data_IF_634684126930
#
_entry.id   IF_634684126930
#
_cell.length_a   1.000
_cell.length_b   1.000
_cell.length_c   1.000
_cell.angle_alpha   90.00
_cell.angle_beta   90.00
_cell.angle_gamma   90.00
#
_symmetry.space_group_name_H-M   'P 1'
#
loop_
_entity.id
_entity.type
_entity.pdbx_description
1 polymer ?
#
# COMPACT_ATOMS: atom_id res chain seq x y z
N UNK A 1 36.67 -71.40 -26.44
CA UNK A 1 37.59 -70.78 -28.01
C UNK A 1 36.71 -69.10 -28.07
N UNK A 2 37.83 -68.33 -27.86
CA UNK A 2 37.40 -67.03 -27.74
C UNK A 2 37.49 -66.61 -29.18
N UNK A 3 36.68 -66.22 -30.30
CA UNK A 3 36.97 -66.52 -31.81
C UNK A 3 37.51 -64.39 -31.89
N UNK A 4 38.76 -64.28 -32.44
CA UNK A 4 39.31 -63.08 -32.45
C UNK A 4 38.56 -62.16 -33.06
N UNK A 5 37.50 -60.99 -32.84
CA UNK A 5 36.86 -60.39 -33.83
C UNK A 5 37.82 -59.24 -34.53
N UNK A 6 37.45 -59.88 -35.88
CA UNK A 6 38.39 -59.44 -37.15
C UNK A 6 38.60 -57.56 -37.00
N UNK A 7 40.04 -57.89 -36.89
CA UNK A 7 40.49 -55.73 -37.59
C UNK A 7 39.18 -55.51 -38.10
N UNK A 8 38.91 -55.37 -38.97
CA UNK A 8 37.82 -54.98 -40.07
C UNK A 8 36.33 -54.66 -39.36
N UNK A 9 35.79 -55.50 -38.46
CA UNK A 9 34.43 -55.00 -37.90
C UNK A 9 34.90 -54.22 -36.52
N UNK A 10 36.14 -54.21 -35.79
CA UNK A 10 36.83 -53.03 -35.14
C UNK A 10 36.81 -51.96 -35.82
N UNK A 11 36.93 -51.67 -36.56
CA UNK A 11 37.12 -50.50 -37.55
C UNK A 11 35.76 -50.07 -38.24
N UNK A 12 34.86 -50.67 -37.98
CA UNK A 12 33.26 -50.88 -38.68
C UNK A 12 32.71 -50.21 -37.36
N UNK A 13 33.05 -50.72 -36.50
CA UNK A 13 32.05 -50.28 -34.86
C UNK A 13 33.17 -48.61 -34.66
N UNK A 14 34.59 -48.29 -35.23
CA UNK A 14 34.78 -47.03 -35.09
C UNK A 14 34.58 -45.97 -35.60
N UNK A 15 33.91 -46.28 -36.90
CA UNK A 15 33.21 -45.38 -37.72
C UNK A 15 31.57 -44.76 -37.75
N UNK A 16 31.39 -45.65 -36.87
CA UNK A 16 29.85 -45.45 -36.26
C UNK A 16 29.57 -44.23 -35.33
N UNK A 17 31.04 -43.22 -34.76
CA UNK A 17 30.45 -43.05 -33.60
C UNK A 17 31.20 -41.26 -34.58
N UNK A 18 29.96 -41.03 -35.20
CA UNK A 18 29.66 -39.56 -35.91
C UNK A 18 28.96 -39.17 -35.05
N UNK A 19 30.01 -37.84 -34.39
CA UNK A 19 28.92 -36.84 -33.16
C UNK A 19 28.05 -36.42 -33.74
N UNK A 20 26.41 -36.61 -33.20
CA UNK A 20 25.68 -35.81 -33.30
C UNK A 20 25.85 -34.45 -32.71
N UNK A 21 25.91 -33.59 -33.17
CA UNK A 21 25.66 -32.37 -33.24
C UNK A 21 24.22 -31.81 -32.94
N UNK A 22 23.80 -31.60 -31.35
CA UNK A 22 22.27 -31.12 -31.39
C UNK A 22 21.88 -29.74 -32.00
N UNK A 23 20.92 -29.19 -32.40
CA UNK A 23 20.42 -28.16 -32.41
C UNK A 23 20.35 -27.12 -30.91
N UNK A 24 21.24 -26.19 -31.30
CA UNK A 24 21.96 -25.51 -29.78
C UNK A 24 20.93 -24.25 -30.07
N UNK A 25 20.34 -23.59 -28.87
CA UNK A 25 19.29 -22.54 -28.74
C UNK A 25 19.53 -22.14 -27.22
N UNK A 26 20.48 -21.02 -27.79
CA UNK A 26 21.26 -20.04 -26.57
C UNK A 26 19.98 -18.54 -26.28
N UNK A 27 20.04 -18.18 -24.96
CA UNK A 27 20.12 -16.59 -24.60
C UNK A 27 21.47 -16.08 -23.87
N UNK A 28 21.60 -14.67 -24.32
CA UNK A 28 22.89 -13.67 -23.65
C UNK A 28 21.78 -13.18 -22.39
N UNK A 29 21.02 -13.55 -22.12
CA UNK A 29 20.48 -12.84 -20.90
C UNK A 29 19.30 -13.45 -20.86
N UNK A 30 18.85 -14.92 -20.11
CA UNK A 30 17.70 -15.50 -19.37
C UNK A 30 16.92 -14.62 -18.67
N UNK A 31 17.13 -13.52 -18.09
CA UNK A 31 16.46 -12.54 -17.25
C UNK A 31 16.19 -11.34 -17.71
N UNK A 32 15.62 -10.36 -19.27
CA UNK A 32 15.64 -9.01 -19.11
C UNK A 32 14.48 -8.10 -18.23
N UNK A 33 15.35 -7.52 -17.89
CA UNK A 33 15.02 -6.16 -16.91
C UNK A 33 14.54 -4.62 -17.29
N UNK A 34 13.29 -4.31 -17.85
CA UNK A 34 13.00 -3.10 -18.47
C UNK A 34 12.13 -2.31 -17.91
N UNK A 35 12.21 -0.41 -18.29
CA UNK A 35 11.35 -0.11 -17.36
C UNK A 35 10.01 0.30 -18.56
N UNK A 36 9.11 0.34 -18.00
CA UNK A 36 8.04 0.49 -18.46
C UNK A 36 7.95 1.43 -19.89
N UNK A 37 7.24 0.82 -20.99
CA UNK A 37 7.04 1.85 -22.21
C UNK A 37 8.29 1.98 -22.63
N UNK A 38 10.09 1.61 -22.47
CA UNK A 38 10.77 1.13 -22.59
C UNK A 38 10.87 -0.27 -23.74
N UNK A 39 12.08 -0.36 -24.02
CA UNK A 39 12.53 -1.09 -25.59
C UNK A 39 12.82 -2.69 -24.74
N UNK A 40 12.34 -3.61 -25.18
CA UNK A 40 13.18 -4.91 -24.62
C UNK A 40 13.17 -6.14 -25.74
N UNK A 41 14.67 -6.13 -25.49
CA UNK A 41 15.10 -7.04 -26.34
C UNK A 41 15.71 -8.49 -26.03
N UNK A 42 14.73 -9.48 -26.31
CA UNK A 42 14.93 -10.76 -25.89
C UNK A 42 15.90 -11.79 -27.30
N UNK A 43 17.11 -11.97 -26.36
CA UNK A 43 18.71 -12.43 -27.31
C UNK A 43 17.90 -14.22 -27.68
N UNK A 44 17.80 -14.23 -28.72
CA UNK A 44 17.43 -15.86 -28.88
C UNK A 44 18.84 -16.32 -30.13
N UNK A 45 19.99 -17.03 -29.54
CA UNK A 45 20.95 -17.62 -31.15
C UNK A 45 20.62 -18.87 -30.92
N UNK A 46 20.99 -19.56 -32.21
CA UNK A 46 21.11 -20.78 -32.69
C UNK A 46 22.54 -21.20 -33.48
N UNK A 47 22.39 -22.28 -33.38
CA UNK A 47 23.38 -23.02 -33.82
C UNK A 47 22.98 -24.41 -35.01
N UNK A 48 22.95 -24.70 -36.02
CA UNK A 48 22.30 -25.86 -36.96
C UNK A 48 23.32 -26.80 -37.45
N UNK A 49 23.22 -27.38 -37.15
CA UNK A 49 24.21 -29.02 -38.27
C UNK A 49 24.14 -28.44 -39.73
N UNK A 50 22.65 -28.80 -40.46
CA UNK A 50 23.07 -29.08 -41.57
C UNK A 50 21.86 -27.63 -42.03
N UNK A 51 20.44 -27.61 -41.40
CA UNK A 51 19.57 -26.81 -41.71
C UNK A 51 20.07 -25.04 -41.66
N UNK A 52 19.98 -24.68 -42.94
CA UNK A 52 19.83 -22.98 -43.39
C UNK A 52 18.97 -22.30 -43.22
N UNK A 53 17.85 -22.75 -42.97
CA UNK A 53 16.49 -21.83 -43.06
C UNK A 53 15.66 -22.71 -41.60
N UNK A 54 15.67 -23.10 -40.60
CA UNK A 54 14.93 -23.46 -39.04
C UNK A 54 13.61 -22.18 -39.10
N UNK A 55 12.92 -22.94 -38.74
CA UNK A 55 12.03 -22.52 -38.54
C UNK A 55 12.27 -21.55 -37.09
N UNK A 56 11.76 -20.82 -36.74
CA UNK A 56 11.62 -19.99 -35.10
C UNK A 56 10.47 -19.83 -34.97
N UNK A 57 9.99 -19.98 -33.92
CA UNK A 57 8.88 -19.70 -33.23
C UNK A 57 9.23 -18.96 -31.74
N UNK A 58 8.50 -18.09 -31.53
CA UNK A 58 8.37 -17.23 -29.81
C UNK A 58 6.41 -17.65 -29.69
N UNK A 59 7.16 -18.11 -28.21
CA UNK A 59 5.47 -18.40 -27.73
C UNK A 59 6.31 -17.56 -25.95
N UNK A 60 4.78 -17.16 -25.66
CA UNK A 60 4.73 -16.77 -24.43
C UNK A 60 3.90 -17.28 -23.51
N UNK A 61 4.28 -17.73 -22.13
CA UNK A 61 3.72 -18.68 -21.29
C UNK A 61 2.72 -17.71 -20.89
N UNK A 62 1.05 -18.04 -20.77
CA UNK A 62 0.22 -17.39 -19.81
C UNK A 62 -0.64 -18.19 -19.19
N UNK A 63 -1.97 -18.18 -18.79
CA UNK A 63 -2.90 -19.35 -18.35
C UNK A 63 -2.38 -20.87 -19.17
N UNK A 64 -1.76 -20.25 -21.05
CA UNK A 64 -1.66 -22.02 -21.44
C UNK A 64 -0.17 -21.31 -22.21
N UNK A 65 0.11 -21.80 -23.70
CA UNK A 65 1.16 -20.91 -24.76
C UNK A 65 0.41 -20.45 -25.60
N UNK A 66 0.80 -18.71 -25.44
CA UNK A 66 0.66 -18.17 -27.03
C UNK A 66 1.21 -18.13 -27.52
N UNK A 67 1.13 -18.06 -29.13
CA UNK A 67 2.47 -17.27 -30.00
C UNK A 67 2.46 -16.13 -30.10
N UNK A 68 3.68 -15.70 -29.95
CA UNK A 68 3.96 -14.37 -29.92
C UNK A 68 4.89 -13.80 -31.86
N UNK A 69 5.17 -15.02 -32.05
CA UNK A 69 5.96 -15.00 -33.55
C UNK A 69 5.70 -16.43 -33.94
N UNK A 70 5.14 -16.44 -35.11
CA UNK A 70 5.06 -17.93 -36.02
C UNK A 70 4.72 -17.45 -37.08
N UNK A 71 4.93 -18.60 -38.56
CA UNK A 71 4.97 -18.47 -39.41
C UNK A 71 5.53 -17.19 -39.91
N UNK A 72 6.56 -16.53 -40.11
CA UNK A 72 7.19 -15.27 -40.04
C UNK A 72 6.57 -13.97 -39.66
N UNK A 73 5.77 -14.14 -38.60
CA UNK A 73 4.30 -13.20 -38.31
C UNK A 73 4.57 -13.28 -36.84
N UNK A 74 4.65 -11.65 -36.18
CA UNK A 74 4.00 -11.47 -34.72
C UNK A 74 2.36 -11.59 -34.49
N UNK A 75 2.11 -12.49 -33.72
CA UNK A 75 0.91 -12.37 -33.70
C UNK A 75 -0.02 -11.23 -31.74
N UNK A 76 -1.08 -11.42 -32.75
CA UNK A 76 -2.05 -10.97 -31.07
C UNK A 76 -1.29 -9.11 -30.70
N UNK A 77 -1.74 -8.97 -29.81
CA UNK A 77 -0.72 -7.45 -28.80
C UNK A 77 0.58 -6.98 -29.81
N UNK A 78 1.28 -8.32 -30.43
CA UNK A 78 2.94 -8.21 -30.68
C UNK A 78 2.95 -7.29 -32.10
N UNK A 79 1.99 -7.46 -32.87
CA UNK A 79 1.93 -6.79 -33.96
C UNK A 79 2.00 -5.29 -34.36
N UNK A 80 3.14 -4.75 -35.16
CA UNK A 80 3.21 -3.14 -35.35
C UNK A 80 4.04 -3.02 -34.33
N UNK A 81 4.62 -3.55 -33.09
CA UNK A 81 4.89 -2.82 -32.11
C UNK A 81 6.29 -4.26 -31.57
N UNK A 82 6.96 -4.89 -32.57
CA UNK A 82 8.18 -5.65 -32.55
C UNK A 82 8.51 -6.48 -34.10
N UNK A 83 9.97 -6.37 -33.69
CA UNK A 83 10.75 -7.03 -34.91
C UNK A 83 11.64 -7.64 -34.43
N UNK A 84 11.94 -9.05 -35.54
CA UNK A 84 13.04 -10.15 -35.61
C UNK A 84 14.31 -9.75 -36.11
N UNK A 85 15.09 -10.21 -35.55
CA UNK A 85 16.42 -10.04 -35.63
C UNK A 85 17.19 -11.39 -36.09
N UNK A 86 17.33 -12.04 -36.71
CA UNK A 86 17.83 -13.27 -36.81
C UNK A 86 16.39 -14.15 -35.82
N UNK A 87 16.97 -14.76 -34.79
CA UNK A 87 15.69 -15.47 -34.11
C UNK A 87 15.73 -14.02 -32.56
N UNK A 88 16.39 -13.38 -32.34
CA UNK A 88 16.04 -12.35 -31.47
C UNK A 88 14.92 -11.24 -31.71
N UNK A 89 13.83 -11.20 -30.69
CA UNK A 89 12.88 -10.51 -30.65
C UNK A 89 13.03 -9.32 -29.96
N UNK A 90 12.04 -7.94 -30.66
CA UNK A 90 12.85 -6.86 -29.91
C UNK A 90 10.86 -6.13 -29.86
N UNK A 91 10.56 -6.65 -28.55
CA UNK A 91 9.71 -5.79 -28.28
C UNK A 91 9.12 -4.32 -28.01
N UNK A 92 8.77 -3.49 -28.66
CA UNK A 92 8.59 -1.75 -28.71
C UNK A 92 7.79 -1.48 -27.64
N UNK A 93 7.80 -0.41 -26.23
CA UNK A 93 6.97 0.04 -25.76
C UNK A 93 6.33 -0.93 -24.92
N UNK A 94 7.08 -1.47 -24.27
CA UNK A 94 6.47 -2.74 -23.16
C UNK A 94 5.68 -2.38 -22.24
N UNK A 95 4.71 -2.94 -21.81
CA UNK A 95 4.14 -2.81 -21.13
C UNK A 95 3.86 -3.87 -19.63
N UNK A 96 3.26 -3.81 -18.56
CA UNK A 96 3.09 -4.41 -17.55
C UNK A 96 2.45 -5.87 -18.64
N UNK A 97 1.50 -6.02 -19.30
CA UNK A 97 1.26 -6.96 -19.61
C UNK A 97 2.04 -7.77 -20.36
N UNK A 98 3.22 -7.21 -20.97
CA UNK A 98 4.30 -7.87 -21.75
C UNK A 98 5.12 -8.96 -20.61
N UNK A 99 5.27 -8.53 -19.07
CA UNK A 99 5.82 -9.26 -18.49
C UNK A 99 5.61 -10.48 -18.35
N UNK A 100 6.36 -11.54 -18.06
CA UNK A 100 6.22 -13.17 -17.75
C UNK A 100 7.83 -13.81 -18.88
N UNK A 101 6.90 -14.94 -18.65
CA UNK A 101 7.84 -16.24 -19.67
C UNK A 101 7.76 -16.19 -20.84
N UNK A 102 8.79 -16.01 -21.88
CA UNK A 102 9.40 -16.47 -23.09
C UNK A 102 9.65 -17.35 -23.61
N UNK A 103 9.67 -18.17 -24.50
CA UNK A 103 10.41 -19.27 -24.94
C UNK A 103 10.31 -19.04 -26.63
N UNK A 104 11.71 -18.95 -26.84
CA UNK A 104 12.30 -19.12 -28.10
C UNK A 104 12.60 -20.66 -28.69
N UNK A 105 11.83 -21.46 -29.76
CA UNK A 105 11.78 -22.85 -30.39
C UNK A 105 12.32 -22.43 -31.70
N UNK A 106 13.31 -23.60 -31.93
CA UNK A 106 14.23 -23.47 -33.13
C UNK A 106 14.22 -24.96 -33.70
N UNK A 107 13.43 -25.22 -34.67
CA UNK A 107 12.91 -26.20 -35.06
C UNK A 107 13.69 -26.16 -36.52
N UNK A 108 15.00 -27.42 -36.27
CA UNK A 108 16.14 -27.43 -37.65
C UNK A 108 15.61 -29.48 -38.52
N UNK A 109 14.76 -28.71 -39.21
CA UNK A 109 13.93 -30.25 -39.92
C UNK A 109 15.51 -31.37 -40.15
N UNK A 110 16.21 -30.88 -40.99
CA UNK A 110 17.16 -31.62 -41.43
C UNK A 110 18.23 -32.05 -40.15
N UNK A 111 18.69 -31.26 -39.31
CA UNK A 111 19.51 -32.19 -38.19
C UNK A 111 18.54 -33.26 -38.27
N UNK A 112 19.93 -33.61 -36.91
CA UNK A 112 19.83 -35.15 -36.21
C UNK A 112 18.89 -35.25 -35.13
N UNK A 113 19.00 -33.90 -34.61
CA UNK A 113 18.20 -33.49 -32.86
C UNK A 113 17.55 -32.28 -33.76
N UNK A 114 16.54 -32.27 -34.33
CA UNK A 114 15.42 -31.24 -34.55
C UNK A 114 15.28 -29.91 -34.18
N UNK A 115 14.74 -30.11 -32.67
CA UNK A 115 14.45 -28.91 -32.17
C UNK A 115 15.01 -28.61 -30.69
N UNK A 116 15.67 -27.40 -30.46
CA UNK A 116 16.20 -26.81 -29.72
C UNK A 116 15.19 -25.87 -29.06
N UNK A 117 15.53 -24.85 -27.44
CA UNK A 117 14.80 -23.96 -26.93
C UNK A 117 15.34 -23.09 -25.82
N UNK A 118 14.83 -22.02 -26.20
CA UNK A 118 15.60 -21.34 -24.64
C UNK A 118 14.72 -20.56 -24.10
N UNK A 119 14.26 -20.27 -23.25
CA UNK A 119 13.77 -19.56 -22.02
C UNK A 119 14.21 -18.43 -21.53
N UNK A 120 13.31 -17.37 -21.80
CA UNK A 120 13.78 -15.92 -21.36
C UNK A 120 13.14 -15.32 -20.24
N UNK A 121 13.09 -15.04 -18.89
CA UNK A 121 11.86 -14.13 -18.19
C UNK A 121 12.12 -12.50 -18.46
N UNK A 122 10.76 -12.08 -18.51
CA UNK A 122 11.00 -10.70 -19.00
C UNK A 122 10.46 -9.82 -18.18
N UNK A 123 10.67 -8.66 -17.43
CA UNK A 123 10.18 -8.34 -15.86
C UNK A 123 10.34 -6.79 -16.25
N UNK A 124 9.07 -6.48 -16.47
CA UNK A 124 9.03 -4.43 -16.55
C UNK A 124 8.76 -4.06 -14.79
N UNK A 125 9.68 -3.15 -15.35
CA UNK A 125 9.78 -2.34 -13.71
C UNK A 125 9.21 -0.89 -14.23
N UNK A 126 8.05 -0.55 -12.60
CA UNK A 126 7.55 0.50 -13.44
C UNK A 126 8.08 1.68 -11.99
N UNK A 127 8.70 2.93 -12.46
CA UNK A 127 9.29 3.81 -11.09
C UNK A 127 8.09 4.02 -10.19
N UNK A 128 8.50 4.77 -9.16
CA UNK A 128 7.32 5.42 -8.21
C UNK A 128 6.27 6.52 -8.74
N UNK A 129 5.54 6.13 -8.64
CA UNK A 129 4.50 7.29 -8.51
C UNK A 129 4.95 8.79 -7.49
N UNK A 130 3.64 9.86 -7.74
CA UNK A 130 3.65 10.51 -6.94
C UNK A 130 2.71 9.69 -5.34
N UNK A 131 3.28 9.54 -4.44
CA UNK A 131 2.45 8.86 -3.40
C UNK A 131 1.77 9.75 -2.62
N UNK A 132 0.84 9.27 -1.98
CA UNK A 132 -0.38 9.63 -1.26
C UNK A 132 -0.02 9.94 -0.12
N UNK A 133 -0.05 11.02 0.82
CA UNK A 133 0.85 10.94 2.35
C UNK A 133 -0.69 11.40 3.05
N UNK A 134 -0.93 10.55 4.30
CA UNK A 134 -1.84 10.92 5.27
C UNK A 134 -1.62 11.39 6.35
N UNK A 135 -1.31 13.08 6.37
CA UNK A 135 -1.11 13.88 7.78
C UNK A 135 -1.93 14.55 7.78
N UNK A 136 -1.96 14.57 9.10
CA UNK A 136 -2.82 15.68 10.55
C UNK A 136 -2.43 16.54 10.37
N UNK A 137 -3.73 17.56 10.21
CA UNK A 137 -3.06 19.24 10.33
C UNK A 137 -3.13 19.38 11.45
N UNK A 138 -3.08 18.62 12.75
CA UNK A 138 -2.76 18.76 14.21
C UNK A 138 -2.84 17.73 15.17
N UNK A 139 -2.31 18.01 16.32
CA UNK A 139 -2.57 17.00 16.87
C UNK A 139 -2.23 17.60 18.55
N UNK A 140 -2.52 16.56 19.84
CA UNK A 140 -3.01 17.09 20.93
C UNK A 140 -1.21 16.18 21.72
N UNK A 141 -0.31 17.16 22.06
CA UNK A 141 1.00 16.75 22.85
C UNK A 141 0.25 15.78 23.90
N UNK A 142 1.19 14.50 23.75
CA UNK A 142 0.91 13.23 24.22
C UNK A 142 0.48 12.20 23.62
N UNK A 143 -0.41 12.39 22.80
CA UNK A 143 -1.07 11.24 22.16
C UNK A 143 -0.58 10.54 20.84
N UNK A 144 -0.68 9.45 20.33
CA UNK A 144 -0.17 8.68 19.05
C UNK A 144 -0.56 9.20 18.07
N UNK A 145 0.26 9.25 17.37
CA UNK A 145 0.15 9.85 15.62
C UNK A 145 0.39 8.86 14.72
N UNK A 146 -0.18 8.92 14.05
CA UNK A 146 0.80 7.55 12.61
C UNK A 146 0.62 8.46 11.34
N UNK A 147 1.28 8.50 10.60
CA UNK A 147 1.45 9.48 8.89
C UNK A 147 2.13 8.07 8.31
N UNK A 148 0.98 7.83 7.02
CA UNK A 148 1.12 7.58 5.93
C UNK A 148 1.65 7.67 4.67
N UNK A 149 2.38 6.20 4.21
CA UNK A 149 3.28 7.36 2.38
C UNK A 149 2.85 6.02 2.27
N UNK A 150 2.11 5.81 0.75
CA UNK A 150 2.14 4.85 -0.04
C UNK A 150 2.02 5.41 -1.34
N UNK A 151 2.43 4.49 -2.08
CA UNK A 151 2.40 3.87 -3.45
C UNK A 151 2.22 3.06 -4.11
N UNK A 152 1.06 3.13 -5.38
CA UNK A 152 0.24 1.53 -4.82
C UNK A 152 0.36 1.00 -6.35
N UNK A 153 1.80 1.57 -6.89
CA UNK A 153 2.17 1.00 -8.82
C UNK A 153 3.44 0.87 -8.93
N UNK A 154 4.27 1.29 -7.88
CA UNK A 154 5.55 0.63 -8.75
C UNK A 154 5.79 -0.37 -8.30
N UNK A 155 6.85 -0.75 -9.25
CA UNK A 155 7.39 -2.59 -9.39
C UNK A 155 9.16 -2.21 -10.12
N UNK A 156 9.84 -2.73 -8.76
CA UNK A 156 9.56 -3.40 -7.30
C UNK A 156 8.86 -2.33 -6.23
N UNK A 157 7.95 -2.84 -5.52
CA UNK A 157 7.55 -2.22 -4.50
C UNK A 157 8.43 -1.20 -3.81
N UNK A 158 7.95 0.60 -3.47
CA UNK A 158 8.94 1.03 -3.27
C UNK A 158 9.03 1.29 -1.39
N UNK A 159 10.34 1.89 -1.59
CA UNK A 159 10.36 1.91 -0.09
C UNK A 159 10.57 4.09 0.06
N UNK A 160 10.11 4.01 1.53
CA UNK A 160 9.41 5.35 1.75
C UNK A 160 10.82 5.75 2.77
N UNK A 161 10.94 7.60 2.46
CA UNK A 161 11.79 8.32 3.72
C UNK A 161 10.84 9.19 3.93
N UNK A 162 10.87 9.13 5.49
CA UNK A 162 10.01 10.65 5.93
C UNK A 162 11.06 11.72 5.75
N UNK A 163 10.50 12.65 5.56
CA UNK A 163 10.96 14.18 5.82
C UNK A 163 10.30 14.98 6.73
N UNK A 164 11.51 15.61 7.86
CA UNK A 164 10.73 16.79 8.58
C UNK A 164 11.27 18.08 8.19
N UNK A 165 10.70 18.94 8.10
CA UNK A 165 11.34 20.33 7.20
C UNK A 165 12.80 20.07 6.82
N UNK A 166 12.10 19.87 5.36
CA UNK A 166 13.41 18.93 4.49
C UNK A 166 14.83 18.19 5.15
N UNK A 167 14.36 17.71 6.88
CA UNK A 167 15.55 17.27 6.89
C UNK A 167 15.21 15.09 7.09
N UNK A 168 15.81 14.43 6.92
CA UNK A 168 15.49 12.89 6.67
C UNK A 168 15.14 12.51 8.32
N UNK A 169 13.30 12.15 8.33
CA UNK A 169 13.27 11.02 9.64
C UNK A 169 13.98 9.80 9.54
N UNK A 170 15.25 9.71 10.04
CA UNK A 170 16.00 8.32 10.45
C UNK A 170 15.16 7.74 11.46
N UNK A 171 15.30 6.41 11.33
CA UNK A 171 14.94 5.41 12.52
C UNK A 171 16.31 5.67 13.97
N UNK A 172 15.68 5.59 14.67
CA UNK A 172 15.96 6.02 15.98
C UNK A 172 16.94 4.76 16.11
N UNK A 173 18.53 4.79 17.03
CA UNK A 173 18.91 4.23 16.75
C UNK A 173 19.11 3.38 18.75
N UNK A 174 18.03 3.91 19.23
CA UNK A 174 18.19 3.36 20.92
C UNK A 174 16.91 2.56 21.17
N UNK A 175 16.54 2.18 22.13
CA UNK A 175 15.13 1.30 22.23
C UNK A 175 14.01 2.27 22.95
N UNK A 176 14.61 3.35 23.63
CA UNK A 176 13.40 4.13 24.02
C UNK A 176 12.97 5.23 23.02
N UNK A 177 12.38 5.22 22.36
CA UNK A 177 12.04 6.30 21.35
C UNK A 177 10.57 6.14 21.20
N UNK A 178 10.21 8.15 20.86
CA UNK A 178 8.99 8.50 20.73
C UNK A 178 8.22 8.25 19.46
N UNK A 179 9.10 7.82 18.29
CA UNK A 179 8.60 7.51 17.60
C UNK A 179 9.67 6.13 16.64
N UNK A 180 8.83 5.76 15.70
CA UNK A 180 8.89 4.38 14.58
C UNK A 180 8.88 4.72 13.54
N UNK A 181 9.98 4.39 12.55
CA UNK A 181 9.75 4.42 10.67
C UNK A 181 9.97 3.05 10.48
N UNK A 182 8.73 3.01 9.73
CA UNK A 182 8.91 1.64 8.97
C UNK A 182 9.02 1.87 7.16
N UNK A 183 10.48 1.94 6.48
CA UNK A 183 10.14 1.83 5.24
C UNK A 183 10.17 1.33 4.20
N UNK A 184 9.51 0.01 4.54
CA UNK A 184 8.57 -0.60 3.44
C UNK A 184 7.37 -0.58 3.67
N UNK A 185 6.77 -0.43 4.73
CA UNK A 185 5.08 0.01 4.87
C UNK A 185 4.66 1.83 4.63
N UNK A 186 5.84 2.40 4.79
CA UNK A 186 5.81 3.78 4.62
C UNK A 186 5.40 4.47 6.17
N UNK A 187 5.28 3.74 7.19
CA UNK A 187 4.50 4.23 8.26
C UNK A 187 5.73 4.83 9.33
N UNK A 188 5.35 6.09 9.76
CA UNK A 188 5.96 7.13 10.77
C UNK A 188 5.32 7.18 11.86
N UNK A 189 5.38 6.79 12.53
CA UNK A 189 4.31 6.19 13.74
C UNK A 189 5.01 7.02 15.31
N UNK A 190 4.19 8.09 15.58
CA UNK A 190 5.08 8.37 16.93
C UNK A 190 4.25 8.26 18.29
N UNK A 191 4.51 7.37 19.19
CA UNK A 191 4.03 6.94 20.62
C UNK A 191 3.91 7.98 21.42
N UNK A 192 4.56 9.34 21.47
CA UNK A 192 3.74 10.48 21.80
C UNK A 192 4.55 11.57 21.47
N UNK A 193 3.88 12.31 20.70
CA UNK A 193 3.98 13.79 20.28
C UNK A 193 4.01 14.46 21.65
N UNK A 194 4.99 15.69 21.40
CA UNK A 194 5.14 16.43 21.92
C UNK A 194 4.86 17.91 20.93
N UNK A 195 5.43 19.28 21.38
CA UNK A 195 5.73 20.91 20.48
C UNK A 195 6.83 20.74 19.74
N UNK A 196 7.73 19.61 19.91
CA UNK A 196 9.16 19.58 19.00
C UNK A 196 8.46 18.75 17.79
N UNK A 197 7.54 18.03 17.91
CA UNK A 197 7.33 16.80 16.31
C UNK A 197 6.49 18.22 15.32
N UNK A 198 5.90 19.25 15.79
CA UNK A 198 5.40 20.03 14.81
C UNK A 198 6.00 20.63 14.14
N UNK A 199 5.71 20.10 12.60
CA UNK A 199 6.29 20.57 11.37
C UNK A 199 5.88 20.67 10.21
N UNK A 200 6.70 20.77 9.13
CA UNK A 200 6.39 19.78 7.79
C UNK A 200 6.80 19.38 7.57
N UNK A 201 6.01 17.89 6.78
CA UNK A 201 6.37 16.92 6.87
C UNK A 201 5.55 16.55 5.37
N UNK A 202 6.64 15.90 4.31
CA UNK A 202 6.44 14.74 3.62
C UNK A 202 7.51 13.42 3.29
N UNK A 203 6.88 12.72 2.42
CA UNK A 203 7.31 11.36 2.00
C UNK A 203 7.82 11.45 0.66
N UNK A 204 8.89 10.71 0.61
CA UNK A 204 9.54 9.87 -0.55
C UNK A 204 9.34 8.78 -1.15
N UNK A 205 8.98 8.33 -2.08
CA UNK A 205 9.19 6.73 -2.54
C UNK A 205 9.82 7.00 -3.56
N UNK A 206 10.89 5.57 -3.64
CA UNK A 206 12.00 5.36 -4.43
C UNK A 206 12.37 3.36 -4.13
N UNK A 207 12.10 3.02 -5.46
CA UNK A 207 12.30 1.70 -5.50
C UNK A 207 13.60 1.47 -6.51
N UNK A 208 14.50 2.69 -6.84
CA UNK A 208 15.68 2.22 -7.83
C UNK A 208 15.46 2.18 -9.41
N UNK A 209 14.16 2.36 -9.51
CA UNK A 209 13.71 2.56 -11.10
C UNK A 209 13.18 4.17 -11.32
N UNK A 210 13.68 4.79 -12.39
CA UNK A 210 13.27 6.16 -12.89
C UNK A 210 13.79 7.51 -11.69
N UNK A 211 12.82 8.09 -11.45
CA UNK A 211 13.08 9.08 -9.98
C UNK A 211 12.34 9.21 -9.37
N UNK A 212 12.81 8.45 -7.89
CA UNK A 212 11.95 9.05 -6.85
C UNK A 212 11.01 10.12 -7.04
N UNK A 213 9.55 10.07 -6.42
CA UNK A 213 8.99 11.13 -6.04
C UNK A 213 8.33 11.24 -4.94
N UNK A 214 7.89 12.36 -4.72
CA UNK A 214 7.39 12.93 -3.36
C UNK A 214 5.73 13.60 -3.07
N UNK A 215 5.08 12.93 -2.21
CA UNK A 215 3.84 13.77 -1.65
C UNK A 215 4.27 15.30 -1.72
N UNK A 216 3.19 16.26 -1.72
CA UNK A 216 2.77 17.75 -0.98
C UNK A 216 2.96 17.70 0.17
N UNK A 217 3.67 18.06 1.27
CA UNK A 217 4.47 18.74 2.07
C UNK A 217 2.94 19.13 2.97
N UNK A 218 3.05 19.09 4.07
CA UNK A 218 1.85 19.29 5.01
C UNK A 218 2.28 19.48 6.48
N UNK A 219 1.95 20.74 6.81
CA UNK A 219 1.98 21.12 8.04
C UNK A 219 1.39 20.72 9.50
N UNK A 220 1.69 19.66 10.31
CA UNK A 220 1.15 18.78 11.73
C UNK A 220 1.78 20.18 12.63
N UNK A 221 0.68 20.52 13.58
CA UNK A 221 0.79 21.58 14.25
C UNK A 221 0.49 20.54 15.66
N UNK A 222 1.23 20.94 16.75
CA UNK A 222 0.79 20.24 18.25
C UNK A 222 0.25 21.06 19.28
N UNK A 223 -0.39 20.98 19.65
CA UNK A 223 -1.71 21.43 20.23
C UNK A 223 -1.72 21.20 21.96
N UNK A 224 -1.08 21.83 23.26
CA UNK A 224 -1.61 21.98 24.01
C UNK A 224 -2.72 21.49 24.97
N UNK A 225 -3.37 20.61 25.66
CA UNK A 225 -4.48 20.22 26.45
C UNK A 225 -3.99 21.70 27.17
N UNK A 226 -5.10 22.50 27.13
CA UNK A 226 -5.70 23.62 28.38
C UNK A 226 -5.88 23.34 29.59
N UNK A 227 -5.59 21.84 30.22
CA UNK A 227 -5.81 21.40 31.60
C UNK A 227 -6.87 22.55 32.33
N UNK A 228 -5.82 24.37 32.73
CA UNK A 228 -6.42 24.51 34.00
C UNK A 228 -7.88 25.59 33.14
N UNK A 229 -8.17 25.78 32.28
CA UNK A 229 -9.52 25.87 31.35
C UNK A 229 -10.51 25.42 31.65
N UNK A 230 -10.02 24.24 31.20
CA UNK A 230 -10.99 22.58 31.50
C UNK A 230 -11.35 22.50 32.67
N UNK A 231 -10.66 22.51 33.79
CA UNK A 231 -10.82 22.39 35.53
C UNK A 231 -11.44 23.79 35.77
N UNK A 232 -10.78 25.22 35.52
CA UNK A 232 -12.14 25.82 35.83
C UNK A 232 -13.75 26.07 35.10
N UNK A 233 -13.74 25.62 33.85
CA UNK A 233 -14.95 25.13 32.91
C UNK A 233 -15.90 23.96 34.08
N UNK A 234 -15.16 23.10 34.40
CA UNK A 234 -15.78 21.91 35.33
C UNK A 234 -16.55 22.69 36.51
N UNK A 235 -15.61 23.37 36.97
CA UNK A 235 -15.91 23.81 38.63
C UNK A 235 -16.86 25.19 38.72
N UNK A 236 -16.34 25.64 37.51
CA UNK A 236 -17.89 26.00 37.05
C UNK A 236 -18.92 25.80 36.78
N UNK A 237 -19.53 24.83 35.98
CA UNK A 237 -20.88 24.06 35.85
C UNK A 237 -21.19 23.50 37.42
N UNK A 238 -20.32 22.76 38.23
CA UNK A 238 -20.39 22.35 39.11
C UNK A 238 -21.17 22.96 40.22
N UNK A 239 -20.57 24.30 40.34
CA UNK A 239 -21.61 25.25 40.96
C UNK A 239 -22.50 25.79 40.58
N UNK A 240 -22.75 25.98 38.81
CA UNK A 240 -24.31 26.37 38.44
C UNK A 240 -25.41 25.15 38.88
N UNK A 241 -24.80 23.87 38.57
CA UNK A 241 -25.95 22.68 39.29
C UNK A 241 -26.20 23.08 40.65
N UNK A 242 -25.29 23.24 41.30
CA UNK A 242 -25.41 23.19 42.75
C UNK A 242 -26.28 23.96 42.94
N UNK A 243 -26.26 25.40 42.58
CA UNK A 243 -27.00 26.83 42.73
C UNK A 243 -28.44 26.33 42.15
N UNK A 244 -28.41 25.57 41.06
CA UNK A 244 -30.05 24.96 40.81
C UNK A 244 -30.41 24.26 41.50
N UNK A 245 -29.72 23.18 41.78
CA UNK A 245 -30.23 22.50 42.87
C UNK A 245 -30.66 22.99 43.93
N UNK A 246 -29.83 23.69 45.00
CA UNK A 246 -30.32 24.12 46.00
C UNK A 246 -31.67 25.72 45.74
N UNK A 247 -31.71 26.08 44.66
CA UNK A 247 -32.67 26.91 43.88
C UNK A 247 -34.08 25.90 44.21
N UNK A 248 -33.92 24.86 43.24
CA UNK A 248 -35.24 24.37 43.17
C UNK A 248 -35.70 23.34 44.08
N UNK A 249 -34.73 22.83 45.62
CA UNK A 249 -35.10 22.34 46.54
C UNK A 249 -35.45 23.83 47.61
N UNK A 250 -34.77 24.80 47.41
CA UNK A 250 -35.79 26.21 48.40
C UNK A 250 -37.17 26.73 47.75
N UNK A 251 -37.27 26.40 46.34
CA UNK A 251 -38.81 26.59 45.77
C UNK A 251 -39.49 25.16 45.60
N UNK A 252 -39.37 24.27 46.05
CA UNK A 252 -39.87 23.11 46.49
C UNK A 252 -40.54 23.17 47.86
N UNK A 253 -39.47 23.68 49.15
CA UNK A 253 -40.02 23.76 50.41
C UNK A 253 -40.65 25.17 50.66
N UNK A 254 -40.46 25.97 50.25
CA UNK A 254 -41.47 27.35 49.99
C UNK A 254 -42.62 27.49 49.71
N UNK A 255 -43.39 25.65 48.92
CA UNK A 255 -44.69 25.31 48.28
C UNK A 255 -44.92 25.90 46.77
N UNK A 256 -43.92 26.52 46.42
CA UNK A 256 -44.15 26.93 45.00
C UNK A 256 -44.46 25.98 43.73
N UNK A 257 -44.23 24.80 43.95
CA UNK A 257 -44.70 23.56 43.26
C UNK A 257 -46.07 23.08 43.58
N UNK A 258 -46.32 23.25 44.84
CA UNK A 258 -47.76 23.09 44.80
C UNK A 258 -49.47 23.40 44.40
N UNK A 259 -49.23 24.19 43.40
CA UNK A 259 -50.33 24.32 42.40
C UNK A 259 -50.60 23.60 41.28
N UNK A 260 -51.68 22.51 41.47
CA UNK A 260 -52.34 21.80 40.25
C UNK A 260 -52.40 23.02 38.94
N UNK A 261 -51.96 22.45 37.65
CA UNK A 261 -52.09 23.02 36.98
C UNK A 261 -51.21 22.14 35.62
N UNK A 262 -52.16 21.68 34.77
CA UNK A 262 -51.42 20.78 33.35
C UNK A 262 -50.79 22.22 32.80
N UNK A 263 -49.76 21.77 31.74
CA UNK A 263 -49.40 22.07 30.59
C UNK A 263 -47.71 22.75 30.61
N UNK A 264 -46.68 22.11 30.21
CA UNK A 264 -45.29 22.69 30.34
C UNK A 264 -44.45 22.04 30.11
N UNK A 265 -44.15 20.61 29.97
CA UNK A 265 -43.32 19.58 29.99
C UNK A 265 -42.73 19.53 28.66
N UNK A 266 -43.05 19.73 27.51
CA UNK A 266 -42.90 19.40 26.39
C UNK A 266 -41.98 21.11 25.29
N UNK A 267 -41.87 22.03 26.21
CA UNK A 267 -40.77 23.17 25.40
C UNK A 267 -39.53 23.35 25.42
N UNK A 268 -39.28 22.87 27.09
CA UNK A 268 -37.93 22.52 27.26
C UNK A 268 -37.00 21.52 26.90
N UNK A 269 -37.61 20.49 26.33
CA UNK A 269 -37.55 19.20 25.60
C UNK A 269 -37.32 19.51 24.51
N UNK A 270 -37.87 20.33 23.84
CA UNK A 270 -37.81 21.01 22.37
C UNK A 270 -36.60 21.49 21.67
N UNK A 271 -37.04 22.71 22.79
CA UNK A 271 -35.37 23.27 22.59
C UNK A 271 -34.37 22.89 22.84
N UNK A 272 -34.11 22.03 23.49
CA UNK A 272 -32.82 20.81 23.56
C UNK A 272 -32.64 20.42 22.18
N UNK A 273 -33.64 20.07 21.78
CA UNK A 273 -33.78 19.17 20.54
C UNK A 273 -33.36 20.09 19.25
N UNK A 274 -33.70 21.09 18.85
CA UNK A 274 -33.20 22.33 18.06
C UNK A 274 -32.02 22.42 18.13
N UNK A 275 -31.51 23.19 19.50
CA UNK A 275 -29.93 23.25 19.51
C UNK A 275 -28.90 22.46 19.18
N UNK A 276 -29.28 20.96 19.07
CA UNK A 276 -28.50 20.00 18.42
C UNK A 276 -27.94 19.89 17.24
N UNK A 277 -29.15 20.08 16.19
CA UNK A 277 -29.26 20.17 15.04
C UNK A 277 -27.95 21.20 14.02
N UNK A 278 -27.99 22.05 14.79
CA UNK A 278 -26.53 22.71 14.56
C UNK A 278 -25.43 22.88 14.34
N UNK A 279 -24.72 21.47 14.25
CA UNK A 279 -22.98 21.70 14.62
C UNK A 279 -22.89 20.09 14.28
N UNK A 280 -22.29 19.73 12.68
CA UNK A 280 -21.84 18.55 12.09
C UNK A 280 -20.67 18.05 12.95
N UNK A 281 -19.78 18.91 13.73
CA UNK A 281 -18.40 18.61 14.14
C UNK A 281 -18.25 18.25 15.41
N UNK A 282 -19.03 18.23 16.18
CA UNK A 282 -18.51 17.56 17.37
C UNK A 282 -19.57 16.72 18.11
N UNK A 283 -19.82 15.50 17.08
CA UNK A 283 -20.76 13.87 17.27
C UNK A 283 -19.95 13.18 18.83
N UNK A 284 -18.98 13.26 19.01
CA UNK A 284 -18.18 11.74 19.81
C UNK A 284 -18.32 12.68 21.24
N UNK A 285 -18.41 13.87 21.74
CA UNK A 285 -17.83 14.52 23.12
C UNK A 285 -19.45 14.93 23.58
N UNK A 286 -20.21 15.23 22.67
CA UNK A 286 -21.44 15.43 22.82
C UNK A 286 -22.40 13.95 23.55
N UNK A 287 -22.40 13.53 22.73
CA UNK A 287 -22.99 12.02 23.49
C UNK A 287 -22.25 11.61 24.43
N UNK A 288 -20.98 12.07 25.06
CA UNK A 288 -20.56 11.48 26.24
C UNK A 288 -20.85 11.99 27.25
N UNK A 289 -21.44 13.66 27.22
CA UNK A 289 -21.50 14.07 28.11
C UNK A 289 -22.79 14.22 28.23
N UNK A 290 -23.83 13.87 26.95
CA UNK A 290 -24.88 13.38 27.54
C UNK A 290 -25.60 12.04 27.87
N UNK A 291 -25.03 11.28 27.38
CA UNK A 291 -25.01 9.69 28.78
C UNK A 291 -24.47 9.98 29.80
N UNK A 292 -23.85 10.45 29.93
CA UNK A 292 -23.16 11.00 31.62
C UNK A 292 -24.38 11.79 32.48
N UNK A 293 -25.07 13.30 32.03
CA UNK A 293 -26.04 13.81 32.42
C UNK A 293 -27.40 13.08 32.31
N UNK A 294 -27.55 11.86 31.50
CA UNK A 294 -28.77 10.91 31.23
C UNK A 294 -28.35 9.80 32.72
N UNK A 295 -27.51 9.42 33.05
CA UNK A 295 -26.56 8.60 34.02
C UNK A 295 -27.21 9.22 35.51
N UNK A 296 -26.82 10.84 35.42
CA UNK A 296 -26.44 11.45 36.37
C UNK A 296 -28.38 12.19 36.57
N UNK A 297 -29.23 12.20 35.66
CA UNK A 297 -30.66 12.35 36.13
C UNK A 297 -31.26 11.12 36.23
N UNK A 298 -30.86 9.91 36.30
CA UNK A 298 -31.90 8.99 37.02
C UNK A 298 -31.22 8.22 38.08
N UNK A 299 -29.96 8.66 38.37
CA UNK A 299 -29.51 8.62 40.00
C UNK A 299 -29.89 9.71 41.02
N UNK A 300 -30.38 10.97 40.13
CA UNK A 300 -31.16 12.25 40.67
C UNK A 300 -32.24 12.04 41.46
N UNK A 301 -32.91 10.95 40.17
CA UNK A 301 -34.68 11.21 40.64
C UNK A 301 -34.81 10.05 42.08
N UNK A 302 -34.08 8.96 42.09
CA UNK A 302 -34.10 8.10 43.49
C UNK A 302 -33.40 8.82 44.93
N UNK A 303 -32.36 9.98 44.13
CA UNK A 303 -32.17 10.59 45.77
C UNK A 303 -32.46 12.03 45.68
N UNK A 304 -33.22 12.37 45.43
CA UNK A 304 -34.67 13.63 45.37
C UNK A 304 -35.39 13.43 46.35
N UNK A 305 -36.03 12.12 46.93
CA UNK A 305 -36.71 11.53 47.65
C UNK A 305 -35.64 11.39 49.46
N UNK A 306 -34.41 11.02 49.40
CA UNK A 306 -33.29 10.92 50.65
C UNK A 306 -32.94 12.00 50.92
N UNK A 307 -33.06 13.34 50.13
CA UNK A 307 -32.37 14.63 50.42
C UNK A 307 -33.49 15.62 51.59
N UNK A 308 -34.38 15.64 51.29
CA UNK A 308 -35.29 15.81 52.11
C UNK A 308 -35.47 15.88 53.00
N UNK A 309 -35.33 14.17 53.88
CA UNK A 309 -35.65 14.05 54.90
C UNK A 309 -34.69 13.55 56.18
N UNK A 310 -33.67 13.99 55.95
CA UNK A 310 -32.56 14.54 56.98
C UNK A 310 -32.21 16.33 56.58
N UNK A 311 -33.04 16.82 57.44
CA UNK A 311 -32.89 18.36 58.34
C UNK A 311 -33.59 18.61 58.93
#
# INVERSE_FOLDING_TARGET
>A
MKTPVSLPVLLLLLLQNVPVVPVTVTTSSPVVKVEEYSEARLSCEFKTEKDQNPRIEWKKKEIGMSFVYFDNNFSGPFVGRAKIDGATITLQRVTLKDAGDYRCEVSASTDSVQLGEANITLKVLVPPHTPSCEIPSSALTGSVVELRCKDQYSIPPASYTWYKDKKPVLPPRHGNTTYSVNKDTGILAFHKVTIADAGLYHCEANNGVGKSKSCVGNHMAIDDLNVPGIVAGIVILCLVISLCTLGVCYAHRQGYFNQEGHSGSNSVMEWLTSAARTSTDQRTSLMLVMDLLHRMFRTSNTRSHLCCKKL
#
